data_IF_874797397667
#
_entry.id   IF_874797397667
#
_cell.length_a   1.000
_cell.length_b   1.000
_cell.length_c   1.000
_cell.angle_alpha   90.00
_cell.angle_beta   90.00
_cell.angle_gamma   90.00
#
_symmetry.space_group_name_H-M   'P 1'
#
loop_
_entity.id
_entity.type
_entity.pdbx_description
1 polymer ?
#
# COMPACT_ATOMS: atom_id res chain seq x y z
N UNK A 1 -4.19 -16.99 12.71
CA UNK A 1 -3.72 -16.93 11.83
C UNK A 1 -2.96 -15.09 12.02
N UNK A 2 -3.26 -14.68 12.75
CA UNK A 2 -2.28 -13.15 12.92
C UNK A 2 -1.42 -13.45 13.54
N UNK A 3 -1.30 -14.08 14.90
CA UNK A 3 -0.19 -14.30 15.54
C UNK A 3 1.07 -15.41 14.32
N UNK A 4 0.80 -16.49 13.87
CA UNK A 4 1.10 -16.98 12.66
C UNK A 4 2.04 -16.33 12.13
N UNK A 5 1.27 -15.03 11.63
CA UNK A 5 1.91 -14.29 10.62
C UNK A 5 3.13 -13.06 11.62
N UNK A 6 2.62 -12.55 13.00
CA UNK A 6 3.31 -11.81 13.93
C UNK A 6 4.99 -12.95 13.61
N UNK A 7 4.88 -14.48 14.02
CA UNK A 7 5.83 -15.32 14.58
C UNK A 7 6.54 -15.24 12.96
N UNK A 8 6.13 -15.42 12.21
CA UNK A 8 7.15 -15.73 10.87
C UNK A 8 7.90 -14.00 10.41
N UNK A 9 6.92 -12.93 10.84
CA UNK A 9 7.65 -12.15 10.81
C UNK A 9 9.14 -11.52 11.60
N UNK A 10 8.66 -12.12 12.71
CA UNK A 10 10.09 -11.98 14.10
C UNK A 10 10.90 -13.20 13.42
N UNK A 11 10.57 -14.31 13.00
CA UNK A 11 11.58 -15.02 12.82
C UNK A 11 12.13 -15.31 11.37
N UNK A 12 11.97 -15.04 10.24
CA UNK A 12 11.81 -14.79 8.83
C UNK A 12 11.45 -13.61 8.09
N UNK A 13 11.78 -12.29 8.77
CA UNK A 13 11.82 -11.23 7.83
C UNK A 13 12.12 -11.18 6.39
N UNK A 14 13.68 -11.73 6.37
CA UNK A 14 14.44 -11.94 5.25
C UNK A 14 13.45 -12.33 4.12
N UNK A 15 13.17 -13.96 4.68
CA UNK A 15 12.35 -14.80 3.61
C UNK A 15 11.59 -13.75 3.13
N UNK A 16 10.18 -13.05 4.05
CA UNK A 16 9.08 -12.11 3.96
C UNK A 16 9.08 -11.72 2.76
N UNK A 17 10.11 -10.68 2.99
CA UNK A 17 10.78 -9.54 2.35
C UNK A 17 10.83 -9.92 0.83
N UNK A 18 11.61 -10.90 0.46
CA UNK A 18 12.13 -11.61 -0.48
C UNK A 18 10.97 -12.69 -1.36
N UNK A 19 9.71 -12.78 -0.82
CA UNK A 19 8.40 -13.38 -1.18
C UNK A 19 7.61 -12.26 -1.83
N UNK A 20 7.80 -11.08 -0.73
CA UNK A 20 6.69 -9.59 -1.11
C UNK A 20 7.67 -9.02 -2.33
N UNK A 21 8.93 -9.10 -2.63
CA UNK A 21 9.54 -8.35 -3.46
C UNK A 21 9.50 -9.10 -4.90
N UNK A 22 9.24 -10.71 -4.69
CA UNK A 22 8.81 -11.28 -6.14
C UNK A 22 7.44 -10.89 -6.39
N UNK A 23 6.42 -10.41 -6.03
CA UNK A 23 5.14 -10.01 -6.51
C UNK A 23 5.60 -8.79 -7.35
N UNK A 24 4.64 -9.26 -8.85
CA UNK A 24 4.80 -8.19 -9.62
C UNK A 24 4.38 -6.81 -9.50
N UNK A 25 3.27 -6.78 -8.34
CA UNK A 25 2.59 -5.71 -8.14
C UNK A 25 3.45 -4.85 -7.06
N UNK A 26 4.36 -5.42 -6.61
CA UNK A 26 5.32 -4.29 -5.96
C UNK A 26 6.72 -3.94 -6.34
N UNK A 27 6.62 -4.19 -7.86
CA UNK A 27 8.07 -3.50 -8.41
C UNK A 27 9.40 -4.08 -7.89
N UNK A 28 9.94 -5.18 -7.66
CA UNK A 28 10.80 -5.87 -6.44
C UNK A 28 10.90 -5.18 -5.13
N UNK A 29 10.08 -5.09 -5.05
CA UNK A 29 9.48 -4.27 -3.27
C UNK A 29 9.78 -2.79 -3.03
N UNK A 30 9.95 -1.68 -4.81
CA UNK A 30 9.84 -0.76 -4.41
C UNK A 30 8.53 -0.18 -3.85
N UNK A 31 7.37 -0.71 -3.96
CA UNK A 31 6.27 -0.02 -3.61
C UNK A 31 5.53 -1.21 -2.41
N UNK A 32 5.65 -0.13 -1.36
CA UNK A 32 5.08 -0.68 -0.16
C UNK A 32 3.83 -0.97 -0.18
N UNK A 33 2.84 -1.52 0.09
CA UNK A 33 1.33 -1.95 -0.10
C UNK A 33 1.26 -3.06 0.89
N UNK A 34 -0.01 -2.64 2.19
CA UNK A 34 -0.43 -3.39 2.64
C UNK A 34 -1.33 -4.69 1.94
N UNK A 35 -2.00 -4.39 0.66
CA UNK A 35 -2.68 -5.29 0.57
C UNK A 35 -2.17 -6.06 -0.22
N UNK A 36 -1.20 -5.96 -0.76
CA UNK A 36 0.25 -6.85 -1.02
C UNK A 36 0.75 -7.57 -0.35
N UNK A 37 0.79 -6.95 1.39
CA UNK A 37 1.53 -7.81 2.33
C UNK A 37 0.61 -8.48 2.81
N UNK A 38 -0.75 -8.82 2.91
CA UNK A 38 -2.10 -9.43 3.10
C UNK A 38 -1.62 -10.91 2.27
N UNK A 39 -0.87 -10.81 1.07
CA UNK A 39 -0.74 -12.26 0.22
C UNK A 39 0.17 -13.15 0.88
N UNK A 40 1.12 -11.99 1.39
CA UNK A 40 2.26 -13.42 2.27
C UNK A 40 1.54 -14.09 3.28
N UNK A 41 0.15 -14.10 3.77
CA UNK A 41 -0.52 -15.05 4.51
C UNK A 41 -0.67 -16.36 3.74
N UNK A 42 -0.57 -17.41 3.91
CA UNK A 42 -1.00 -18.82 2.76
C UNK A 42 -2.85 -18.47 3.53
N UNK A 43 -3.47 -18.48 4.79
CA UNK A 43 -4.54 -18.27 4.89
C UNK A 43 -5.33 -17.18 4.37
N UNK A 44 -4.90 -16.37 3.93
CA UNK A 44 -5.39 -15.09 3.19
C UNK A 44 -5.46 -15.44 1.78
N UNK A 45 -3.95 -15.96 1.41
CA UNK A 45 -4.98 -16.40 -0.14
C UNK A 45 -5.89 -17.41 -0.24
N UNK A 46 -5.64 -18.44 1.03
CA UNK A 46 -7.18 -19.58 0.88
C UNK A 46 -8.66 -18.91 0.86
N UNK A 47 -8.47 -17.57 1.29
CA UNK A 47 -9.74 -17.09 2.19
C UNK A 47 -9.41 -15.38 1.87
N UNK A 48 -9.78 -14.45 1.07
CA UNK A 48 -9.39 -13.61 1.20
C UNK A 48 -10.46 -12.51 1.65
N UNK A 49 -11.57 -13.13 2.51
CA UNK A 49 -12.39 -12.87 3.08
C UNK A 49 -12.01 -12.34 4.35
N UNK A 50 -11.02 -12.89 5.17
CA UNK A 50 -10.14 -12.99 6.31
C UNK A 50 -9.28 -11.81 6.22
N UNK A 51 -9.51 -10.58 5.72
CA UNK A 51 -8.48 -9.36 5.52
C UNK A 51 -8.05 -8.86 6.77
N UNK A 52 -9.34 -8.91 7.61
CA UNK A 52 -8.66 -8.61 8.84
C UNK A 52 -7.97 -9.26 10.02
N UNK A 53 -8.47 -10.27 9.57
CA UNK A 53 -7.03 -11.44 10.48
C UNK A 53 -5.47 -11.43 10.18
N UNK A 54 -5.16 -10.41 8.65
CA UNK A 54 -4.58 -10.29 8.49
C UNK A 54 -3.62 -8.87 8.53
N UNK A 55 -4.77 -7.91 8.61
CA UNK A 55 -4.19 -6.52 8.82
C UNK A 55 -3.27 -6.44 9.55
N UNK A 56 -2.93 -6.54 10.73
CA UNK A 56 -2.24 -5.57 11.40
C UNK A 56 -1.01 -6.69 11.32
N UNK A 57 -0.37 -7.53 11.28
CA UNK A 57 0.68 -8.33 10.71
C UNK A 57 1.40 -7.64 9.48
N UNK A 58 0.17 -7.40 8.76
CA UNK A 58 0.52 -6.93 7.18
C UNK A 58 1.21 -5.33 7.13
N UNK A 59 0.30 -4.77 8.21
CA UNK A 59 0.57 -3.25 8.52
C UNK A 59 2.20 -3.08 8.97
N UNK A 60 2.67 -3.78 9.94
CA UNK A 60 3.75 -3.85 10.68
C UNK A 60 4.87 -4.46 9.74
N UNK A 61 4.72 -5.14 8.43
CA UNK A 61 5.29 -5.73 7.88
C UNK A 61 5.87 -4.66 7.00
N UNK A 62 4.59 -4.07 6.38
CA UNK A 62 5.42 -3.15 5.22
C UNK A 62 6.18 -1.36 6.14
N UNK A 63 5.45 -1.26 7.32
CA UNK A 63 6.40 -0.71 8.63
C UNK A 63 7.49 -0.82 8.49
N UNK A 64 8.22 -1.96 9.11
CA UNK A 64 9.13 -2.49 8.63
C UNK A 64 10.53 -2.45 7.71
N UNK A 65 9.72 -2.41 6.08
CA UNK A 65 10.32 -2.81 5.14
C UNK A 65 10.54 -1.02 5.33
N UNK A 66 10.13 -0.18 5.53
CA UNK A 66 9.78 1.14 5.16
C UNK A 66 11.08 1.79 6.10
N UNK A 67 10.86 1.51 7.40
CA UNK A 67 12.21 1.75 8.33
C UNK A 67 13.21 1.23 7.57
N UNK A 68 13.44 0.10 7.07
CA UNK A 68 14.88 -0.24 6.67
C UNK A 68 15.37 0.46 5.82
N UNK A 69 14.28 0.51 4.59
CA UNK A 69 14.77 0.79 3.71
C UNK A 69 15.05 2.21 3.97
N UNK A 70 14.57 3.13 4.42
CA UNK A 70 15.61 4.37 4.98
C UNK A 70 16.12 4.61 5.93
N UNK A 71 16.84 3.49 6.38
CA UNK A 71 17.73 3.32 7.32
C UNK A 71 19.24 2.97 6.49
N UNK A 72 18.90 2.66 5.04
CA UNK A 72 19.94 2.34 3.76
C UNK A 72 20.08 3.51 3.32
N UNK A 73 21.47 4.18 2.03
CA UNK A 73 21.64 4.86 0.81
C UNK A 73 20.32 4.62 -0.06
N UNK A 74 20.14 5.59 -0.67
CA UNK A 74 19.16 5.12 -2.48
C UNK A 74 19.51 4.77 -2.75
N UNK A 75 18.68 3.39 -3.39
CA UNK A 75 19.45 2.93 -4.33
C UNK A 75 20.17 3.62 -5.75
N UNK A 76 21.31 3.00 -6.32
CA UNK A 76 21.63 3.68 -7.84
C UNK A 76 21.23 3.85 -8.63
N UNK A 77 21.05 4.73 -9.19
CA UNK A 77 20.10 5.71 -10.10
C UNK A 77 18.74 6.03 -10.24
N UNK A 78 18.00 5.78 -8.75
CA UNK A 78 17.66 6.15 -8.19
C UNK A 78 17.21 7.60 -7.24
N UNK A 79 16.11 8.40 -7.55
CA UNK A 79 15.96 9.86 -6.61
C UNK A 79 15.85 9.69 -5.39
N UNK A 80 16.21 10.05 -4.64
CA UNK A 80 16.03 9.78 -3.01
C UNK A 80 14.55 10.05 -2.80
N UNK A 81 13.88 10.27 -3.64
CA UNK A 81 12.19 10.31 -3.51
C UNK A 81 11.63 9.41 -2.56
N UNK A 82 10.88 10.03 -1.75
CA UNK A 82 9.28 8.80 -1.08
C UNK A 82 8.22 9.44 -2.23
N UNK A 83 7.93 8.81 -2.75
CA UNK A 83 6.40 8.99 -3.07
C UNK A 83 4.93 8.05 -2.31
N UNK A 84 4.60 9.07 -1.68
CA UNK A 84 3.55 8.75 -1.49
C UNK A 84 1.67 8.83 -2.01
N UNK A 85 0.97 7.61 -2.06
CA UNK A 85 -0.02 8.02 -2.79
C UNK A 85 -0.69 8.27 -2.07
N UNK A 86 -2.29 8.43 -2.35
CA UNK A 86 -3.15 9.02 -1.62
C UNK A 86 -4.72 9.43 -2.18
N UNK A 87 -5.92 9.01 -1.11
CA UNK A 87 -7.24 8.75 -2.14
C UNK A 87 -7.74 7.82 -1.51
N UNK A 88 -9.13 7.75 -1.66
CA UNK A 88 -10.16 7.00 -0.91
C UNK A 88 -10.08 5.64 -1.57
N UNK A 89 -10.78 4.55 -0.89
CA UNK A 89 -10.55 3.14 -1.55
C UNK A 89 -11.62 3.47 -2.92
N UNK A 90 -11.01 2.64 -3.80
CA UNK A 90 -11.69 2.37 -5.30
C UNK A 90 -11.06 3.68 -6.11
N UNK A 91 -10.71 4.67 -5.43
CA UNK A 91 -10.56 5.62 -6.23
C UNK A 91 -9.60 5.83 -7.57
N UNK A 92 -9.03 5.14 -7.29
CA UNK A 92 -8.18 4.25 -8.62
C UNK A 92 -6.51 4.87 -8.53
N UNK A 93 -6.04 5.09 -6.96
CA UNK A 93 -4.76 4.73 -6.96
C UNK A 93 -3.86 4.16 -7.75
N UNK A 94 -3.90 3.09 -8.22
CA UNK A 94 -2.90 2.17 -8.64
C UNK A 94 -2.84 2.50 -9.86
N UNK A 95 -3.96 2.47 -11.07
CA UNK A 95 -4.16 3.29 -12.40
C UNK A 95 -3.50 4.68 -12.58
N UNK A 96 -3.68 5.72 -11.20
CA UNK A 96 -3.22 7.26 -11.25
C UNK A 96 -1.80 6.80 -10.96
N UNK A 97 -1.08 6.20 -10.63
CA UNK A 97 0.55 5.84 -10.39
C UNK A 97 0.83 5.51 -11.58
N UNK A 98 -0.04 4.63 -12.45
CA UNK A 98 0.70 3.85 -13.42
C UNK A 98 0.68 5.12 -14.43
N UNK A 99 -0.66 5.87 -14.74
CA UNK A 99 -0.39 7.35 -15.54
C UNK A 99 0.57 7.78 -15.51
N UNK A 100 0.53 8.23 -14.12
CA UNK A 100 2.29 9.40 -13.73
C UNK A 100 3.41 8.88 -13.65
N UNK A 101 3.40 6.99 -14.18
CA UNK A 101 4.15 6.82 -14.27
C UNK A 101 4.90 7.09 -15.51
N UNK A 102 4.23 7.27 -16.51
CA UNK A 102 4.29 7.45 -18.10
C UNK A 102 4.74 8.88 -18.03
N UNK A 103 3.94 9.94 -17.32
CA UNK A 103 4.84 11.41 -18.12
C UNK A 103 5.70 11.78 -17.02
N UNK A 104 5.81 11.45 -15.73
CA UNK A 104 6.34 11.77 -15.00
C UNK A 104 7.87 11.56 -15.12
N UNK A 105 9.03 11.58 -15.05
CA UNK A 105 10.69 10.86 -14.77
C UNK A 105 10.75 11.15 -13.38
N UNK A 106 10.22 11.93 -12.72
CA UNK A 106 10.69 11.86 -11.14
C UNK A 106 9.80 10.65 -10.53
N UNK A 107 8.84 10.49 -10.86
CA UNK A 107 7.39 9.55 -10.03
C UNK A 107 8.53 8.05 -10.48
N UNK A 108 8.62 8.00 -11.92
CA UNK A 108 9.67 6.23 -12.01
C UNK A 108 10.73 6.57 -11.37
N UNK A 109 11.60 7.16 -10.95
CA UNK A 109 12.86 7.52 -10.71
C UNK A 109 13.11 7.22 -8.86
N UNK A 110 11.24 8.03 -8.41
CA UNK A 110 11.47 7.70 -6.91
C UNK A 110 11.88 6.31 -6.28
N UNK A 111 12.42 5.95 -5.35
CA UNK A 111 13.59 5.06 -4.35
C UNK A 111 12.17 4.00 -4.08
N UNK A 112 11.10 4.82 -3.70
CA UNK A 112 9.98 3.84 -3.15
C UNK A 112 8.36 4.81 -3.38
N UNK A 113 7.65 4.15 -3.61
CA UNK A 113 6.94 4.67 -3.26
C UNK A 113 5.55 3.61 -2.20
N UNK A 114 5.32 4.28 -1.45
CA UNK A 114 4.22 4.31 -0.10
C UNK A 114 2.58 4.53 -0.48
N UNK A 115 1.97 2.85 -1.08
CA UNK A 115 0.73 2.80 -1.08
C UNK A 115 -0.33 2.81 -0.36
N UNK A 116 -0.67 4.19 -0.09
CA UNK A 116 -1.42 4.75 1.36
C UNK A 116 -3.04 5.26 0.73
N UNK A 117 -4.16 5.20 1.34
CA UNK A 117 -4.96 6.00 1.73
C UNK A 117 -4.87 7.64 2.07
N UNK A 118 -3.59 7.90 2.99
CA UNK A 118 -3.62 9.19 3.81
C UNK A 118 -4.62 9.37 4.31
N UNK A 119 -5.53 8.78 5.13
CA UNK A 119 -6.90 8.91 5.60
C UNK A 119 -6.89 9.16 6.98
N UNK A 120 -5.87 9.65 8.02
CA UNK A 120 -5.33 9.96 9.13
C UNK A 120 -3.85 10.61 9.09
N UNK A 121 -3.89 11.88 9.70
CA UNK A 121 -3.42 12.71 9.68
C UNK A 121 -2.13 12.45 10.49
N UNK A 122 -2.38 12.15 11.54
CA UNK A 122 -1.05 11.45 12.57
C UNK A 122 -0.14 10.23 12.22
N UNK A 123 -1.30 9.08 11.06
CA UNK A 123 -0.18 8.66 10.34
C UNK A 123 0.14 8.44 9.37
N UNK A 124 0.03 10.02 8.75
CA UNK A 124 0.18 10.25 7.98
C UNK A 124 2.08 11.28 7.91
N UNK A 125 1.42 12.27 8.89
CA UNK A 125 2.72 13.45 9.49
C UNK A 125 4.11 11.96 10.01
N UNK A 126 3.35 11.12 10.98
CA UNK A 126 4.56 9.99 11.27
C UNK A 126 5.54 9.90 10.06
N UNK A 127 4.70 9.22 8.77
CA UNK A 127 5.61 8.77 7.96
C UNK A 127 6.36 9.16 7.08
N UNK A 128 5.99 10.48 6.87
CA UNK A 128 6.50 11.96 6.45
C UNK A 128 7.53 12.11 6.75
N UNK A 129 7.36 12.70 8.30
CA UNK A 129 8.56 12.53 9.10
C UNK A 129 9.69 11.64 8.91
N UNK A 130 9.21 10.13 9.44
CA UNK A 130 10.68 9.46 9.22
C UNK A 130 11.13 9.89 7.51
N UNK A 131 10.53 9.69 6.51
CA UNK A 131 11.38 10.23 5.10
C UNK A 131 11.95 11.93 5.49
N UNK A 132 11.57 12.44 5.84
CA UNK A 132 12.29 13.62 6.39
C UNK A 132 13.51 13.54 6.92
N UNK A 133 13.42 12.68 8.02
CA UNK A 133 14.62 12.89 8.88
C UNK A 133 15.41 12.19 8.13
N UNK A 134 15.18 11.03 7.65
CA UNK A 134 16.33 10.04 6.64
C UNK A 134 16.61 11.26 5.20
N UNK A 135 16.48 12.19 5.23
CA UNK A 135 16.71 13.17 4.25
C UNK A 135 16.45 13.00 2.74
N UNK A 136 15.23 11.99 2.66
CA UNK A 136 14.49 11.69 1.47
C UNK A 136 13.76 13.50 1.31
N UNK A 137 13.46 13.83 -0.16
CA UNK A 137 12.03 14.07 -0.33
C UNK A 137 11.04 13.43 -0.49
N UNK A 138 9.90 14.27 -0.59
CA UNK A 138 8.89 13.85 0.07
C UNK A 138 7.64 14.33 -1.28
N UNK A 139 7.00 13.19 -2.21
CA UNK A 139 6.31 13.90 -2.73
C UNK A 139 4.73 13.42 -2.87
N UNK A 140 3.63 14.02 -2.96
CA UNK A 140 2.38 12.74 -2.63
C UNK A 140 1.46 13.24 -3.79
N UNK A 141 0.81 11.94 -4.10
CA UNK A 141 0.09 11.69 -5.29
C UNK A 141 -1.12 11.10 -5.31
N UNK A 142 -2.09 12.29 -5.12
CA UNK A 142 -3.40 12.41 -4.23
C UNK A 142 -4.17 11.88 -6.05
N UNK A 143 -5.20 11.03 -5.50
CA UNK A 143 -6.51 10.42 -6.68
C UNK A 143 -7.44 10.46 -5.89
N UNK A 144 -8.15 11.85 -6.79
CA UNK A 144 -9.50 11.60 -6.47
C UNK A 144 -10.44 10.94 -6.99
N UNK A 145 -12.19 10.35 -6.98
CA UNK A 145 -12.76 10.25 -7.51
C UNK A 145 -14.15 10.04 -6.41
N UNK A 146 -15.35 10.24 -7.04
CA UNK A 146 -16.29 10.79 -6.31
C UNK A 146 -16.97 9.55 -5.31
N UNK A 147 -17.27 9.36 -4.21
CA UNK A 147 -17.10 8.46 -3.49
C UNK A 147 -18.15 7.23 -3.80
N UNK A 148 -19.13 7.35 -4.25
CA UNK A 148 -20.67 6.51 -4.72
C UNK A 148 -19.72 5.94 -6.14
N UNK A 149 -19.29 6.78 -7.19
CA UNK A 149 -18.38 5.98 -8.03
C UNK A 149 -17.12 5.52 -7.96
N UNK A 150 -16.25 5.82 -6.69
CA UNK A 150 -15.48 4.87 -6.31
C UNK A 150 -15.91 3.70 -5.92
N UNK A 151 -16.84 3.12 -5.50
CA UNK A 151 -17.66 2.26 -4.48
C UNK A 151 -18.03 1.05 -5.64
N UNK A 152 -18.68 1.89 -6.72
CA UNK A 152 -19.28 1.06 -7.50
C UNK A 152 -18.77 0.69 -8.40
N UNK A 153 -17.90 1.76 -9.08
CA UNK A 153 -16.51 1.40 -10.16
C UNK A 153 -15.29 1.26 -9.72
N UNK A 154 -14.86 1.19 -8.58
CA UNK A 154 -13.65 0.84 -8.02
C UNK A 154 -14.01 -0.51 -7.19
N UNK A 155 -14.26 -0.22 -5.92
CA UNK A 155 -14.52 -1.13 -4.88
C UNK A 155 -14.86 -2.58 -4.94
N UNK A 156 -16.20 -2.11 -5.67
CA UNK A 156 -16.89 -3.56 -6.10
C UNK A 156 -16.91 -4.26 -6.82
N UNK A 157 -16.15 -3.67 -8.14
CA UNK A 157 -16.21 -4.45 -9.54
C UNK A 157 -14.48 -5.22 -9.33
N UNK A 158 -13.71 -4.27 -8.30
CA UNK A 158 -12.76 -5.46 -7.93
C UNK A 158 -12.77 -6.34 -6.82
N UNK A 159 -13.36 -6.12 -6.26
CA UNK A 159 -13.99 -7.62 -5.28
C UNK A 159 -14.42 -9.14 -5.92
N UNK A 160 -15.21 -8.54 -7.22
CA UNK A 160 -16.17 -9.52 -8.09
C UNK A 160 -14.91 -9.32 -8.80
N UNK A 161 -14.07 -8.73 -9.24
CA UNK A 161 -13.11 -9.59 -10.30
C UNK A 161 -12.17 -10.48 -9.72
N UNK A 162 -11.88 -9.91 -8.43
CA UNK A 162 -11.13 -11.22 -7.54
C UNK A 162 -11.31 -11.85 -6.86
N UNK A 163 -12.69 -12.16 -6.75
CA UNK A 163 -13.75 -13.66 -6.75
C UNK A 163 -13.89 -14.60 -8.04
N UNK A 164 -13.84 -13.75 -8.88
CA UNK A 164 -13.32 -14.48 -10.27
C UNK A 164 -12.23 -15.21 -10.73
N UNK A 165 -11.14 -14.52 -10.43
CA UNK A 165 -9.90 -14.57 -10.71
C UNK A 165 -9.19 -16.14 -9.61
N UNK A 166 -9.28 -15.49 -8.53
CA UNK A 166 -8.91 -16.32 -7.36
C UNK A 166 -10.08 -17.04 -6.39
N UNK A 167 -10.99 -17.38 -6.74
CA UNK A 167 -12.41 -18.22 -5.96
C UNK A 167 -12.66 -16.85 -4.80
N UNK A 168 -11.99 -16.27 -4.60
CA UNK A 168 -12.49 -15.56 -2.61
C UNK A 168 -12.08 -13.88 -3.42
N UNK A 169 -13.21 -13.01 -3.00
CA UNK A 169 -12.89 -11.70 -3.26
C UNK A 169 -12.91 -10.92 -2.01
N UNK A 170 -12.40 -9.66 -1.81
CA UNK A 170 -12.29 -9.23 -0.69
C UNK A 170 -13.34 -7.59 -1.34
N UNK A 171 -14.18 -7.68 -0.39
CA UNK A 171 -15.26 -6.50 0.55
C UNK A 171 -14.61 -5.66 1.14
N UNK A 172 -14.94 -4.20 1.27
CA UNK A 172 -14.40 -2.83 2.13
C UNK A 172 -15.94 -2.56 2.59
N UNK A 173 -16.26 -2.57 4.28
CA UNK A 173 -17.02 -2.29 4.89
C UNK A 173 -17.63 -0.98 4.44
N UNK A 174 -18.81 -0.29 4.29
CA UNK A 174 -19.06 1.10 3.76
C UNK A 174 -18.92 2.08 4.64
N UNK A 175 -19.10 1.60 5.61
CA UNK A 175 -18.20 2.71 6.83
C UNK A 175 -16.37 2.94 6.17
N UNK A 176 -15.97 2.05 6.51
CA UNK A 176 -14.53 2.28 6.28
C UNK A 176 -13.99 3.00 4.72
N UNK A 177 -14.90 3.01 3.70
CA UNK A 177 -14.94 3.19 2.44
C UNK A 177 -15.23 4.88 2.72
N UNK A 178 -16.36 4.97 3.25
CA UNK A 178 -16.80 6.23 3.53
C UNK A 178 -15.61 7.39 4.16
N UNK A 179 -15.11 6.54 5.26
CA UNK A 179 -13.92 6.94 6.33
C UNK A 179 -12.50 7.41 5.41
N UNK A 180 -12.25 6.64 4.69
CA UNK A 180 -10.93 6.59 3.55
C UNK A 180 -11.30 7.70 2.86
N UNK A 181 -12.05 8.14 1.95
CA UNK A 181 -12.63 8.88 1.00
C UNK A 181 -12.74 10.82 1.84
N UNK A 182 -13.41 10.01 2.90
CA UNK A 182 -13.17 11.84 3.80
C UNK A 182 -11.83 11.96 4.18
N UNK A 183 -11.37 10.98 4.92
CA UNK A 183 -10.28 10.91 5.69
C UNK A 183 -9.14 12.21 4.88
N UNK A 184 -8.97 10.90 3.62
CA UNK A 184 -7.75 11.84 2.67
C UNK A 184 -7.97 12.84 2.35
N UNK A 185 -9.44 13.34 2.00
CA UNK A 185 -9.78 15.11 1.79
C UNK A 185 -9.16 15.86 2.89
N UNK A 186 -8.83 14.99 4.26
CA UNK A 186 -8.94 16.13 5.37
C UNK A 186 -7.24 16.14 5.74
N UNK A 187 -6.83 15.33 5.08
CA UNK A 187 -5.36 15.00 5.28
C UNK A 187 -4.44 15.97 4.01
N UNK A 188 -4.76 15.93 2.89
CA UNK A 188 -4.05 16.51 1.85
C UNK A 188 -4.95 17.78 1.92
#
# INVERSE_FOLDING_TARGET
IEQAYFDRLANDYTGLAGEYAALPSTDGGRILNTDDAREMSPEYRADRTRSADVHEPSSAFVKQMYAEKLSKPTPPGKDNTVLFTAGGTGAGKTTGLQEAQKVSQGIRDAEMVYDTNMNSFDSADKKIRQALDAKRKVHILYTYRDPVEALENGALKRAKRMEEEKGTGRTVPLSEHARTHLGARQVI
#
